data_IF_550388758313
#
_entry.id   IF_550388758313
#
_cell.length_a   1.000
_cell.length_b   1.000
_cell.length_c   1.000
_cell.angle_alpha   90.00
_cell.angle_beta   90.00
_cell.angle_gamma   90.00
#
_symmetry.space_group_name_H-M   'P 1'
#
loop_
_entity.id
_entity.type
_entity.pdbx_description
1 polymer ?
#
# COMPACT_ATOMS: atom_id res chain seq x y z
N UNK A 1 -5.05 17.87 6.11
CA UNK A 1 -4.53 16.74 5.04
C UNK A 1 -5.72 16.18 4.02
N UNK A 2 -4.76 17.18 2.81
CA UNK A 2 -6.12 16.65 1.47
C UNK A 2 -5.98 14.95 1.49
N UNK A 3 -7.14 14.35 1.17
CA UNK A 3 -7.03 13.07 1.00
C UNK A 3 -7.39 12.67 -0.95
N UNK A 4 -6.38 12.20 -1.81
CA UNK A 4 -6.30 11.69 -2.76
C UNK A 4 -7.12 10.56 -3.11
N UNK A 5 -8.20 10.18 -4.10
CA UNK A 5 -7.98 8.96 -4.45
C UNK A 5 -6.80 8.53 -5.64
N UNK A 6 -6.10 7.50 -5.11
CA UNK A 6 -4.99 6.56 -5.94
C UNK A 6 -5.22 5.45 -5.75
N UNK A 7 -4.94 4.85 -7.08
CA UNK A 7 -4.50 3.61 -7.51
C UNK A 7 -2.70 3.08 -7.64
N UNK A 8 -2.70 2.07 -7.11
CA UNK A 8 -1.19 2.05 -7.80
C UNK A 8 -0.74 0.42 -7.67
N UNK A 9 -0.12 0.47 -8.35
CA UNK A 9 0.37 -1.53 -8.44
C UNK A 9 1.99 -1.49 -8.19
N UNK A 10 2.47 -1.83 -7.12
CA UNK A 10 3.33 -2.76 -6.64
C UNK A 10 3.69 -3.78 -5.90
N UNK A 11 4.98 -4.29 -5.22
CA UNK A 11 4.98 -5.43 -4.50
C UNK A 11 4.99 -5.28 -3.29
N UNK A 12 4.05 -5.94 -2.34
CA UNK A 12 4.19 -5.71 -0.50
C UNK A 12 5.54 -6.16 -0.22
N UNK A 13 5.89 -5.13 0.86
CA UNK A 13 7.27 -5.06 1.56
C UNK A 13 6.95 -4.92 3.02
N UNK A 14 7.54 -5.93 3.52
CA UNK A 14 7.27 -5.79 5.13
C UNK A 14 8.24 -4.46 5.63
N UNK A 15 7.43 -3.62 6.58
CA UNK A 15 8.30 -2.39 7.56
C UNK A 15 8.32 -2.44 8.93
N UNK A 16 9.53 -1.72 9.28
CA UNK A 16 9.44 -1.72 10.50
C UNK A 16 8.28 -1.40 11.05
N UNK A 17 8.12 -1.60 12.56
CA UNK A 17 6.90 -1.14 14.16
C UNK A 17 6.75 0.15 13.87
N UNK A 18 5.68 0.97 12.90
CA UNK A 18 6.26 2.22 12.96
C UNK A 18 5.00 2.95 14.12
N UNK A 19 5.21 4.52 14.19
CA UNK A 19 4.90 4.95 15.68
C UNK A 19 3.52 5.26 15.39
N UNK A 20 2.64 4.79 13.83
CA UNK A 20 1.60 5.22 13.69
C UNK A 20 0.61 4.04 14.28
N UNK A 21 0.16 4.17 14.92
CA UNK A 21 -0.90 2.66 15.45
C UNK A 21 -1.89 2.53 14.47
N UNK A 22 -2.04 3.17 13.37
CA UNK A 22 -3.38 3.09 12.65
C UNK A 22 -2.32 2.30 11.47
N UNK A 23 -0.96 2.43 11.00
CA UNK A 23 -0.27 1.78 10.18
C UNK A 23 -0.49 -0.20 10.31
N UNK A 24 -0.70 -0.51 8.97
CA UNK A 24 0.13 -1.95 9.14
C UNK A 24 1.10 -2.16 9.32
N UNK A 25 1.86 -3.47 9.23
CA UNK A 25 3.16 -4.02 9.18
C UNK A 25 4.03 -3.79 7.77
N UNK A 26 2.95 -3.44 6.82
CA UNK A 26 3.29 -3.64 5.04
C UNK A 26 3.29 -2.07 4.75
N UNK A 27 4.19 -2.23 3.78
CA UNK A 27 4.29 -0.61 2.36
C UNK A 27 3.90 -1.90 1.59
N UNK A 28 3.53 -0.71 0.54
CA UNK A 28 3.42 -1.13 -1.68
C UNK A 28 4.60 -0.23 -1.96
N UNK A 29 5.26 -0.93 -2.63
CA UNK A 29 6.08 -0.09 -3.57
C UNK A 29 6.37 -0.15 -5.05
N UNK A 30 5.96 0.93 -5.69
CA UNK A 30 5.99 1.42 -6.94
C UNK A 30 7.11 1.95 -6.84
N UNK A 31 7.41 2.33 -8.40
CA UNK A 31 8.67 3.52 -8.68
C UNK A 31 9.23 3.98 -7.88
N UNK A 32 9.72 2.98 -7.00
CA UNK A 32 10.72 3.63 -5.54
C UNK A 32 10.47 4.56 -4.97
N UNK A 33 8.70 4.49 -4.64
CA UNK A 33 7.71 5.12 -3.54
C UNK A 33 7.78 4.56 -2.96
N UNK A 34 7.73 4.36 -1.54
CA UNK A 34 6.99 3.26 -0.46
C UNK A 34 5.67 4.20 0.02
N UNK A 35 4.84 3.47 -0.22
CA UNK A 35 2.88 3.90 0.25
C UNK A 35 2.66 2.66 1.34
N UNK A 36 3.16 2.88 2.33
CA UNK A 36 2.56 3.06 3.76
C UNK A 36 0.84 2.56 4.21
N UNK A 37 0.71 0.86 3.63
CA UNK A 37 -0.65 1.09 4.33
C UNK A 37 -1.43 0.92 5.44
N UNK A 38 -2.44 2.15 5.45
CA UNK A 38 -3.52 2.28 6.77
C UNK A 38 -4.76 1.37 6.05
N UNK A 39 -4.95 0.11 6.53
CA UNK A 39 -5.93 -0.57 6.69
C UNK A 39 -7.50 -0.55 7.22
N UNK A 40 -8.27 0.00 6.32
CA UNK A 40 -10.06 0.58 6.75
C UNK A 40 -10.92 -0.50 6.52
N UNK A 41 -11.03 -0.98 7.85
CA UNK A 41 -12.35 -1.99 7.60
C UNK A 41 -11.90 -3.36 7.78
N UNK A 42 -12.57 -4.05 8.07
CA UNK A 42 -12.31 -5.64 8.30
C UNK A 42 -12.21 -6.49 7.18
N UNK A 43 -11.40 -6.67 6.36
CA UNK A 43 -11.03 -7.66 5.08
C UNK A 43 -9.70 -6.92 4.66
N UNK A 44 -9.11 -5.89 5.20
CA UNK A 44 -8.37 -5.18 4.20
C UNK A 44 -6.86 -5.61 5.03
N UNK A 45 -5.89 -6.93 4.61
CA UNK A 45 -4.91 -7.49 5.04
C UNK A 45 -3.96 -8.06 4.59
N UNK A 46 -2.97 -6.64 4.07
CA UNK A 46 -1.27 -7.08 3.45
C UNK A 46 -0.59 -7.59 3.82
N UNK A 47 -0.60 -7.91 5.13
CA UNK A 47 0.58 -8.58 5.79
C UNK A 47 0.72 -10.18 5.45
N UNK A 48 -0.08 -10.66 5.07
CA UNK A 48 -0.21 -12.23 4.01
C UNK A 48 0.12 -11.97 2.52
N UNK A 49 0.39 -10.86 2.20
CA UNK A 49 0.80 -10.92 0.56
C UNK A 49 2.31 -10.36 0.90
N UNK A 50 2.98 -10.21 1.55
CA UNK A 50 4.37 -9.90 1.25
C UNK A 50 5.08 -10.62 0.65
N UNK A 51 6.23 -9.50 -0.27
CA UNK A 51 6.75 -10.24 -1.94
C UNK A 51 5.69 -10.46 -2.83
N UNK A 52 4.56 -10.11 -2.91
CA UNK A 52 3.39 -10.39 -4.05
C UNK A 52 3.17 -9.13 -4.45
N UNK A 53 3.04 -9.23 -5.93
CA UNK A 53 2.38 -8.11 -6.54
C UNK A 53 0.80 -7.67 -6.48
N UNK A 54 0.68 -6.38 -5.93
CA UNK A 54 -0.19 -6.17 -5.63
C UNK A 54 -0.86 -5.12 -6.57
N UNK A 55 -2.03 -4.43 -6.43
CA UNK A 55 -2.79 -3.85 -7.41
C UNK A 55 -3.54 -3.09 -6.28
N UNK A 56 -3.43 -2.06 -5.45
CA UNK A 56 -4.33 -1.42 -4.80
C UNK A 56 -5.11 -0.07 -5.04
N UNK A 57 -6.19 0.12 -4.29
CA UNK A 57 -6.83 1.62 -4.27
C UNK A 57 -7.06 1.71 -2.95
N UNK A 58 -6.94 3.09 -3.01
CA UNK A 58 -7.55 3.84 -2.14
C UNK A 58 -7.59 5.31 -1.74
N UNK A 59 -7.33 6.04 -0.80
CA UNK A 59 -7.13 7.31 -0.25
C UNK A 59 -5.41 7.38 0.00
N UNK A 60 -4.54 8.70 -0.58
CA UNK A 60 -3.05 9.17 -0.28
C UNK A 60 -3.19 9.99 0.37
N UNK A 61 -2.70 9.62 1.35
CA UNK A 61 -2.47 10.91 2.27
C UNK A 61 -0.71 10.99 2.51
N UNK A 62 -0.13 12.64 2.40
CA UNK A 62 1.39 12.96 2.17
C UNK A 62 1.72 12.99 3.87
N UNK A 63 2.07 13.25 4.99
CA UNK A 63 2.45 13.93 6.18
C UNK A 63 3.83 13.45 6.49
N UNK A 64 4.45 14.80 6.61
CA UNK A 64 6.02 14.57 6.61
C UNK A 64 7.04 14.23 5.74
N UNK A 65 6.59 14.03 4.98
CA UNK A 65 7.16 13.20 4.17
C UNK A 65 6.81 12.23 3.19
N UNK A 66 6.11 10.77 4.28
CA UNK A 66 5.87 9.86 4.83
C UNK A 66 4.01 9.71 3.50
N UNK A 67 4.58 8.95 2.76
CA UNK A 67 3.33 8.24 2.03
C UNK A 67 2.58 7.31 2.52
N UNK A 68 0.67 8.07 3.11
CA UNK A 68 0.03 6.76 3.48
C UNK A 68 -0.99 6.46 2.68
N UNK A 69 -1.06 5.18 2.37
CA UNK A 69 -2.17 4.60 1.32
C UNK A 69 -3.75 4.04 2.46
N UNK A 70 -4.71 4.93 2.40
CA UNK A 70 -5.51 4.48 3.43
C UNK A 70 -6.78 3.40 2.21
N UNK A 71 -6.25 2.21 2.60
CA UNK A 71 -7.10 1.47 1.88
C UNK A 71 -7.98 1.09 1.87
N UNK A 72 -9.02 0.89 0.46
CA UNK A 72 -10.35 0.68 0.16
C UNK A 72 -10.24 -0.85 -0.35
N UNK A 73 -9.62 -1.42 -1.08
CA UNK A 73 -9.37 -2.41 -1.86
C UNK A 73 -8.28 -3.08 -1.90
N UNK A 74 -7.63 -4.36 -2.18
CA UNK A 74 -6.55 -4.75 -3.28
C UNK A 74 -6.85 -5.58 -3.83
N UNK A 75 -6.34 -6.15 -5.16
CA UNK A 75 -6.17 -7.43 -6.06
C UNK A 75 -4.77 -7.69 -5.82
N UNK A 76 -4.06 -9.50 -5.26
CA UNK A 76 -2.88 -10.04 -5.55
C UNK A 76 -3.08 -10.22 -7.07
N UNK A 77 -2.27 -9.55 -7.49
CA UNK A 77 -1.62 -10.04 -9.18
C UNK A 77 -0.94 -11.80 -9.76
N UNK A 78 -1.51 -11.91 -10.92
CA UNK A 78 -0.65 -12.95 -10.99
C UNK A 78 0.60 -12.73 -11.51
N UNK A 79 1.24 -12.00 -12.06
CA UNK A 79 2.72 -11.93 -12.24
C UNK A 79 2.87 -10.13 -12.55
N UNK A 80 4.23 -9.60 -12.44
CA UNK A 80 4.77 -8.22 -12.70
C UNK A 80 4.70 -7.52 -14.31
N UNK A 81 3.38 -8.36 -15.24
CA UNK A 81 3.57 -7.75 -16.66
C UNK A 81 3.17 -5.93 -16.81
N UNK A 82 2.42 -6.02 -15.87
CA UNK A 82 2.46 -4.17 -15.59
C UNK A 82 3.55 -3.52 -15.57
N UNK A 83 5.17 -3.71 -15.39
CA UNK A 83 6.03 -3.32 -15.79
C UNK A 83 6.72 -3.17 -17.35
N UNK A 84 6.39 -3.83 -18.11
CA UNK A 84 6.51 -3.91 -19.52
C UNK A 84 5.60 -2.61 -20.06
N UNK A 85 4.75 -2.28 -19.71
CA UNK A 85 3.79 -1.05 -20.01
C UNK A 85 4.55 0.25 -20.50
#
# INVERSE_FOLDING_TARGET
>A
MNKSPLTIKGYVTAVPRSVDARQARVAVIQDDVEYRIVPRGAGVDLDDEVSLPVEVTGQHEEVDGVNYLVVRGYTVLEDDSWLEE
#
